data_IF_396206437428
#
_entry.id   IF_396206437428
#
_cell.length_a   1.000
_cell.length_b   1.000
_cell.length_c   1.000
_cell.angle_alpha   90.00
_cell.angle_beta   90.00
_cell.angle_gamma   90.00
#
_symmetry.space_group_name_H-M   'P 1'
#
loop_
_entity.id
_entity.type
_entity.pdbx_description
1 polymer ?
#
# COMPACT_ATOMS: atom_id res chain seq x y z
N UNK A 1 -12.78 -1.45 14.04
CA UNK A 1 -12.83 -0.94 14.94
C UNK A 1 -11.83 0.50 14.73
N UNK A 2 -12.15 1.66 14.55
CA UNK A 2 -11.73 2.91 14.78
C UNK A 2 -12.76 3.56 14.25
N UNK A 3 -13.43 4.61 14.82
CA UNK A 3 -14.04 5.71 14.63
C UNK A 3 -12.74 6.97 13.41
N UNK A 4 -11.81 6.34 13.10
CA UNK A 4 -10.95 7.43 11.63
C UNK A 4 -11.87 7.85 10.70
N UNK A 5 -11.77 8.86 10.18
CA UNK A 5 -12.56 9.42 9.02
C UNK A 5 -11.36 8.38 7.79
N UNK A 6 -11.96 8.29 6.43
CA UNK A 6 -11.08 7.47 5.61
C UNK A 6 -10.05 8.21 5.18
N UNK A 7 -10.07 9.83 5.17
CA UNK A 7 -8.39 10.39 4.88
C UNK A 7 -7.72 10.31 5.84
N UNK A 8 -8.08 9.54 7.16
CA UNK A 8 -6.72 9.55 8.39
C UNK A 8 -6.50 8.18 8.54
N UNK A 9 -7.36 7.70 7.63
CA UNK A 9 -6.46 5.88 7.77
C UNK A 9 -5.13 5.81 7.71
N UNK A 10 -4.59 4.79 8.55
CA UNK A 10 -3.28 5.05 8.33
C UNK A 10 -2.73 4.61 6.88
N UNK A 11 -3.20 3.74 6.29
CA UNK A 11 -2.94 3.26 4.92
C UNK A 11 -2.79 3.84 3.76
N UNK A 12 -4.01 4.95 4.00
CA UNK A 12 -4.10 5.91 2.98
C UNK A 12 -3.18 7.23 3.33
N UNK A 13 -2.36 7.87 4.40
CA UNK A 13 -1.19 8.18 4.39
C UNK A 13 -0.25 7.75 4.12
N UNK A 14 0.40 6.32 4.56
CA UNK A 14 1.38 6.38 4.01
C UNK A 14 1.70 5.84 2.30
N UNK A 15 0.38 5.60 1.78
CA UNK A 15 0.21 5.19 0.05
C UNK A 15 0.52 6.74 -0.36
N UNK A 16 0.03 7.48 0.17
CA UNK A 16 0.17 9.32 -0.01
C UNK A 16 1.72 9.57 -0.13
N UNK A 17 2.13 9.21 0.86
CA UNK A 17 3.71 9.04 1.41
C UNK A 17 4.67 8.55 0.72
N UNK A 18 4.23 7.32 0.47
CA UNK A 18 5.17 6.41 -0.98
C UNK A 18 4.74 6.98 -2.31
N UNK A 19 3.44 7.36 -3.08
CA UNK A 19 3.46 8.22 -4.46
C UNK A 19 4.18 10.03 -4.26
N UNK A 20 4.16 10.53 -3.29
CA UNK A 20 5.17 11.63 -2.93
C UNK A 20 6.35 11.51 -3.21
N UNK A 21 6.91 10.32 -2.53
CA UNK A 21 8.68 10.15 -2.58
C UNK A 21 8.62 9.39 -4.31
N UNK A 22 7.88 9.13 -5.44
CA UNK A 22 7.95 8.75 -6.66
C UNK A 22 8.07 7.21 -6.50
N UNK A 23 8.00 6.35 -5.59
CA UNK A 23 8.18 4.77 -5.66
C UNK A 23 6.51 4.19 -6.06
N UNK A 24 7.31 3.24 -6.90
CA UNK A 24 6.04 2.59 -7.98
C UNK A 24 5.95 1.11 -7.26
N UNK A 25 6.46 1.16 -6.05
CA UNK A 25 5.82 -0.10 -5.58
C UNK A 25 6.36 -0.43 -4.15
N UNK A 26 5.39 -0.27 -3.31
CA UNK A 26 5.40 -0.45 -1.97
C UNK A 26 5.18 -1.92 -1.40
N UNK A 27 6.15 -2.04 -0.82
CA UNK A 27 6.77 -3.68 -0.15
C UNK A 27 6.84 -3.93 1.19
N UNK A 28 5.95 -4.82 2.08
CA UNK A 28 5.61 -5.07 2.90
C UNK A 28 6.05 -6.43 3.41
N UNK A 29 6.25 -6.92 4.43
CA UNK A 29 6.02 -8.22 4.91
C UNK A 29 5.29 -8.33 6.03
N UNK A 30 3.92 -7.90 6.15
CA UNK A 30 2.90 -8.05 7.15
C UNK A 30 1.67 -8.30 6.25
N UNK A 31 1.07 -9.37 6.19
CA UNK A 31 0.28 -10.03 5.39
C UNK A 31 -1.55 -9.16 5.61
N UNK A 32 -1.87 -8.56 7.05
CA UNK A 32 -2.36 -7.31 7.39
C UNK A 32 -2.23 -6.18 6.64
N UNK A 33 -1.13 -6.28 6.56
CA UNK A 33 -0.67 -4.77 6.01
C UNK A 33 -1.24 -4.48 4.83
N UNK A 34 -1.28 -5.82 4.10
CA UNK A 34 -1.31 -6.07 2.31
C UNK A 34 -2.24 -5.48 2.15
N UNK A 35 -3.41 -6.54 2.98
CA UNK A 35 -5.03 -6.17 2.67
C UNK A 35 -5.30 -4.84 3.08
N UNK A 36 -4.96 -4.33 3.61
CA UNK A 36 -5.33 -2.59 4.15
C UNK A 36 -4.57 -1.67 3.37
N UNK A 37 -3.33 -1.80 2.47
CA UNK A 37 -3.13 -1.02 1.39
C UNK A 37 -3.65 -1.34 0.12
N UNK A 38 -4.10 -2.52 0.23
CA UNK A 38 -4.70 -2.96 -1.45
C UNK A 38 -6.20 -2.26 -1.36
N UNK A 39 -6.78 -2.51 -0.14
CA UNK A 39 -7.94 -1.89 -0.38
C UNK A 39 -8.55 -0.05 0.55
N UNK A 40 -6.87 0.21 0.81
CA UNK A 40 -6.94 1.93 0.11
C UNK A 40 -6.64 1.98 -0.84
N UNK A 41 -5.58 1.45 -1.81
CA UNK A 41 -5.15 1.81 -3.32
C UNK A 41 -6.70 1.71 -3.80
N UNK A 42 -7.27 0.61 -3.78
CA UNK A 42 -8.59 0.65 -4.29
C UNK A 42 -9.51 2.01 -4.22
N UNK A 43 -9.52 2.48 -2.68
CA UNK A 43 -10.62 3.58 -2.88
C UNK A 43 -10.68 4.80 -2.95
N UNK A 44 -8.73 5.09 -3.24
CA UNK A 44 -8.37 5.95 -3.42
C UNK A 44 -8.27 6.30 -5.23
N UNK A 45 -8.36 5.16 -5.90
CA UNK A 45 -8.33 5.14 -7.70
C UNK A 45 -6.63 4.76 -7.69
N UNK A 46 -5.67 3.89 -6.92
CA UNK A 46 -4.52 4.46 -6.99
C UNK A 46 -3.72 2.86 -7.57
N UNK A 47 -5.18 1.82 -7.96
CA UNK A 47 -4.68 0.78 -8.82
C UNK A 47 -3.75 0.64 -9.92
N UNK A 48 -3.56 1.85 -11.10
CA UNK A 48 -2.38 2.12 -11.53
C UNK A 48 -1.59 2.99 -11.10
N UNK A 49 -1.13 3.89 -10.54
CA UNK A 49 -0.29 4.49 -9.60
C UNK A 49 0.98 3.83 -8.55
N UNK A 50 0.54 2.68 -7.81
CA UNK A 50 1.36 2.05 -7.04
C UNK A 50 1.30 0.95 -6.90
N UNK A 51 1.98 -0.12 -6.85
CA UNK A 51 2.22 -1.90 -6.48
C UNK A 51 2.04 -1.58 -4.86
N UNK A 52 1.23 -3.00 -4.52
CA UNK A 52 1.76 -2.76 -3.17
C UNK A 52 1.80 -4.71 -3.22
N UNK A 53 3.37 -5.16 -2.98
CA UNK A 53 3.85 -5.98 -2.79
C UNK A 53 4.29 -6.99 -1.10
N UNK A 54 4.45 -7.89 -1.60
CA UNK A 54 4.63 -9.19 -0.20
C UNK A 54 6.22 -8.99 -0.78
N UNK A 55 7.40 -8.61 0.45
CA UNK A 55 8.71 -8.92 0.48
C UNK A 55 9.29 -10.46 -0.41
N UNK A 56 8.62 -11.46 -0.05
CA UNK A 56 8.76 -12.73 -1.02
C UNK A 56 8.52 -12.64 -2.10
N UNK A 57 7.56 -11.83 -2.76
CA UNK A 57 7.16 -11.70 -4.78
C UNK A 57 8.63 -11.05 -4.56
N UNK A 58 9.00 -9.93 -3.81
CA UNK A 58 9.88 -9.79 -4.72
C UNK A 58 11.56 -9.80 -4.76
N UNK A 59 11.35 -11.13 -3.84
CA UNK A 59 12.59 -11.95 -3.82
C UNK A 59 12.47 -13.44 -4.69
N UNK A 60 11.22 -13.62 -5.39
CA UNK A 60 10.60 -14.37 -6.33
C UNK A 60 11.21 -13.92 -7.70
N UNK A 61 11.15 -12.14 -7.97
CA UNK A 61 11.49 -11.90 -9.13
C UNK A 61 12.52 -11.68 -9.45
N UNK A 62 14.21 -11.89 -8.12
CA UNK A 62 15.10 -11.48 -8.53
C UNK A 62 15.90 -12.92 -8.84
N UNK A 63 15.18 -14.16 -8.67
CA UNK A 63 15.66 -15.32 -8.84
C UNK A 63 15.78 -16.22 -10.31
#
# INVERSE_FOLDING_TARGET
>A
WMETHAADRFANLRLNEAIGVGAEVLVTACPYCITMFEDSRAVLNYDDVIQVKDITEILQEVI
#
